data_IF_784129640474
#
_entry.id   IF_784129640474
#
_cell.length_a   1.000
_cell.length_b   1.000
_cell.length_c   1.000
_cell.angle_alpha   90.00
_cell.angle_beta   90.00
_cell.angle_gamma   90.00
#
_symmetry.space_group_name_H-M   'P 1'
#
loop_
_entity.id
_entity.type
_entity.pdbx_description
1 polymer ?
#
# COMPACT_ATOMS: atom_id res chain seq x y z
N UNK A 1 32.09 46.32 25.41
CA UNK A 1 31.30 45.93 24.61
C UNK A 1 30.06 45.87 24.82
N UNK A 2 29.57 47.08 25.40
CA UNK A 2 27.96 46.70 25.39
C UNK A 2 27.14 48.09 24.88
N UNK A 3 28.26 49.15 24.25
CA UNK A 3 27.77 50.34 23.96
C UNK A 3 27.43 50.17 22.19
N UNK A 4 28.55 49.37 21.85
CA UNK A 4 28.34 49.21 20.54
C UNK A 4 26.89 48.23 19.60
N UNK A 5 26.63 46.90 20.76
CA UNK A 5 25.53 46.30 20.73
C UNK A 5 24.31 47.40 20.81
N UNK A 6 24.34 48.07 21.98
CA UNK A 6 23.36 49.30 21.93
C UNK A 6 22.75 50.17 20.74
N UNK A 7 24.02 51.10 20.48
CA UNK A 7 24.00 51.47 19.33
C UNK A 7 23.91 50.39 17.30
N UNK A 8 23.75 49.29 17.37
CA UNK A 8 23.19 48.81 16.34
C UNK A 8 21.59 48.15 16.63
N UNK A 9 21.41 48.55 17.94
CA UNK A 9 19.81 48.41 18.27
C UNK A 9 19.32 49.71 17.67
N UNK A 10 19.97 50.41 16.69
CA UNK A 10 19.25 51.97 16.47
C UNK A 10 18.65 51.88 14.89
N UNK A 11 19.37 51.15 14.46
CA UNK A 11 18.71 50.74 12.99
C UNK A 11 17.29 50.49 12.90
N UNK A 12 16.46 50.79 11.71
CA UNK A 12 15.23 50.61 11.56
C UNK A 12 15.42 48.79 11.02
N UNK A 13 14.42 48.03 11.61
CA UNK A 13 14.30 46.82 11.30
C UNK A 13 14.12 46.57 9.72
N UNK A 14 14.93 45.97 8.67
CA UNK A 14 14.68 45.13 7.46
C UNK A 14 13.78 43.71 8.32
N UNK A 15 12.96 43.46 8.04
CA UNK A 15 12.14 42.09 8.27
C UNK A 15 12.30 42.15 6.86
N UNK A 16 12.73 40.60 6.03
CA UNK A 16 12.70 40.05 5.23
C UNK A 16 13.25 38.68 5.57
N UNK A 17 12.90 37.55 4.16
CA UNK A 17 13.12 36.63 3.99
C UNK A 17 13.29 36.10 2.52
N UNK A 18 14.34 35.19 1.98
CA UNK A 18 14.53 35.06 1.28
C UNK A 18 15.20 33.42 1.03
N UNK A 19 14.00 32.39 0.70
CA UNK A 19 13.64 31.30 0.91
C UNK A 19 15.04 30.58 -0.08
N UNK A 20 16.27 30.31 0.69
CA UNK A 20 17.08 29.47 -0.46
C UNK A 20 17.28 27.66 -0.41
N UNK A 21 16.17 27.59 -0.02
CA UNK A 21 15.31 26.12 0.38
C UNK A 21 14.69 25.55 -0.99
N UNK A 22 14.36 24.18 -1.11
CA UNK A 22 13.20 24.01 -2.01
C UNK A 22 11.94 23.38 -1.14
N UNK A 23 12.42 22.69 0.21
CA UNK A 23 11.07 22.14 1.35
C UNK A 23 10.46 23.33 1.97
N UNK A 24 11.37 24.57 2.37
CA UNK A 24 10.80 25.38 3.83
C UNK A 24 9.69 25.48 3.62
N UNK A 25 8.20 25.71 4.05
CA UNK A 25 7.10 26.03 4.42
C UNK A 25 7.03 27.68 5.37
N UNK A 26 7.58 27.19 6.34
CA UNK A 26 7.60 28.70 6.92
C UNK A 26 8.59 29.00 7.92
N UNK A 27 8.92 30.22 7.63
CA UNK A 27 9.83 30.29 8.48
C UNK A 27 10.04 31.62 9.05
N UNK A 28 10.19 31.54 10.66
CA UNK A 28 9.89 32.55 11.56
C UNK A 28 11.32 33.77 11.49
N UNK A 29 11.04 35.18 11.30
CA UNK A 29 11.97 36.15 11.52
C UNK A 29 12.73 35.78 12.70
N UNK A 30 14.39 35.36 12.99
CA UNK A 30 14.69 35.49 14.30
C UNK A 30 15.70 36.98 14.76
N UNK A 31 15.26 37.30 16.08
CA UNK A 31 15.98 38.22 16.47
C UNK A 31 15.83 38.23 18.12
N UNK A 32 17.19 38.61 18.01
CA UNK A 32 16.86 38.86 19.67
C UNK A 32 15.94 39.33 20.78
N UNK A 33 15.55 38.53 21.54
CA UNK A 33 14.02 38.48 22.33
C UNK A 33 13.03 38.82 21.29
N UNK A 34 12.66 38.77 20.10
CA UNK A 34 11.72 38.59 19.40
C UNK A 34 11.23 40.36 19.58
N UNK A 35 11.53 40.76 19.72
CA UNK A 35 11.40 42.37 19.94
C UNK A 35 11.09 42.96 18.04
N UNK A 36 10.28 43.60 17.63
CA UNK A 36 10.31 44.00 16.74
C UNK A 36 10.03 45.90 17.07
N UNK A 37 10.88 46.55 16.50
CA UNK A 37 10.92 48.37 16.60
C UNK A 37 9.69 48.44 15.74
N UNK A 38 9.12 49.46 16.51
CA UNK A 38 7.75 50.22 15.89
C UNK A 38 9.03 51.03 14.55
N UNK A 39 8.13 50.75 12.98
CA UNK A 39 8.85 51.60 12.26
C UNK A 39 9.59 50.74 11.69
N UNK A 40 9.30 49.22 11.47
CA UNK A 40 10.32 48.37 11.40
C UNK A 40 10.00 48.34 9.63
N UNK A 41 10.72 48.05 8.65
CA UNK A 41 10.09 47.59 7.11
C UNK A 41 10.16 46.24 6.77
N UNK A 42 8.70 45.95 6.89
CA UNK A 42 8.41 44.08 6.49
C UNK A 42 8.73 44.20 4.66
N UNK A 43 9.38 43.51 4.33
CA UNK A 43 9.12 43.33 2.57
C UNK A 43 9.03 41.52 2.82
N UNK A 44 7.75 41.71 1.90
CA UNK A 44 7.30 40.44 1.68
C UNK A 44 7.45 39.90 0.23
N UNK A 45 7.74 38.94 -0.39
CA UNK A 45 8.30 38.58 -1.94
C UNK A 45 7.17 38.07 -2.32
N UNK A 46 6.74 37.80 -3.75
CA UNK A 46 6.08 36.88 -3.98
C UNK A 46 6.47 35.79 -4.44
N UNK A 47 5.47 35.15 -3.91
CA UNK A 47 5.08 33.54 -4.25
C UNK A 47 5.58 33.61 -2.11
N UNK A 48 5.02 34.21 -1.54
CA UNK A 48 5.34 34.68 -0.17
C UNK A 48 4.00 35.44 0.89
N UNK A 49 3.82 35.32 1.84
CA UNK A 49 3.00 35.58 2.68
C UNK A 49 3.64 35.95 4.31
N UNK A 50 3.36 37.13 4.73
CA UNK A 50 3.57 37.11 6.05
C UNK A 50 2.76 37.37 7.37
N UNK A 51 3.15 36.71 8.18
CA UNK A 51 1.59 36.37 9.15
C UNK A 51 2.80 37.15 10.61
N UNK A 52 1.74 38.14 10.99
CA UNK A 52 2.44 39.34 12.56
C UNK A 52 1.71 38.65 13.29
N UNK A 53 2.64 38.13 14.16
CA UNK A 53 1.79 37.58 15.97
C UNK A 53 2.54 38.93 16.38
N UNK A 54 1.60 39.34 17.35
CA UNK A 54 2.02 39.84 18.60
C UNK A 54 1.57 39.30 19.56
N UNK A 55 2.56 39.21 20.88
CA UNK A 55 2.32 38.37 22.37
C UNK A 55 1.62 37.53 22.33
N UNK A 56 1.76 36.29 21.31
CA UNK A 56 0.75 35.31 20.98
C UNK A 56 -0.59 35.25 20.17
N UNK A 57 -0.88 36.10 19.47
CA UNK A 57 -2.23 36.49 18.81
C UNK A 57 -1.46 37.01 17.73
N UNK A 58 -1.95 36.28 16.65
CA UNK A 58 -2.11 36.69 15.25
C UNK A 58 -2.90 38.04 14.76
N UNK A 59 -1.86 39.12 14.82
CA UNK A 59 -2.25 40.53 14.57
C UNK A 59 -2.59 40.83 13.29
N UNK A 60 -1.65 40.25 12.08
CA UNK A 60 -1.77 40.68 10.66
C UNK A 60 -1.51 39.96 9.98
N UNK A 61 -2.20 39.42 8.61
CA UNK A 61 -1.20 38.98 7.33
C UNK A 61 -1.40 40.08 6.32
N UNK A 62 0.22 40.01 5.89
CA UNK A 62 0.82 40.59 4.85
C UNK A 62 0.96 39.77 3.24
N UNK A 63 0.65 40.35 1.98
CA UNK A 63 0.67 39.77 1.15
C UNK A 63 2.33 40.37 0.21
N UNK A 64 2.00 39.87 -0.84
CA UNK A 64 3.65 40.48 -1.39
C UNK A 64 3.51 42.05 -1.46
N UNK A 65 4.82 42.46 -0.89
CA UNK A 65 4.69 44.09 -0.48
C UNK A 65 5.83 44.30 0.32
N UNK A 66 5.69 45.74 0.39
CA UNK A 66 6.17 46.55 1.06
C UNK A 66 5.41 47.12 2.23
N UNK A 67 5.18 46.93 3.77
CA UNK A 67 5.13 47.86 4.21
C UNK A 67 5.77 47.89 5.77
N UNK A 68 5.26 49.63 6.57
CA UNK A 68 5.57 49.32 7.48
C UNK A 68 4.95 49.11 9.00
N UNK A 69 6.05 48.68 9.71
CA UNK A 69 4.83 48.43 11.00
C UNK A 69 5.01 49.71 12.14
N UNK A 70 3.85 49.65 11.96
CA UNK A 70 3.42 50.56 13.74
C UNK A 70 2.60 50.14 13.71
N UNK A 71 2.59 50.65 15.27
CA UNK A 71 1.47 50.54 15.85
C UNK A 71 -0.27 50.55 15.41
N UNK A 72 -0.13 51.68 14.95
CA UNK A 72 -1.00 52.72 14.24
C UNK A 72 -1.89 51.93 12.98
N UNK A 73 -1.08 51.25 12.24
CA UNK A 73 -1.20 50.23 10.83
C UNK A 73 -2.18 48.89 10.96
N UNK A 74 -1.40 48.58 12.45
CA UNK A 74 -2.17 46.49 12.83
C UNK A 74 -3.43 46.79 13.61
N UNK A 75 -4.22 46.79 13.07
CA UNK A 75 -5.54 46.61 13.52
C UNK A 75 -6.46 46.00 14.81
N UNK A 76 -5.75 45.17 15.37
CA UNK A 76 -5.93 44.14 16.62
C UNK A 76 -4.68 45.63 17.41
N UNK A 77 -3.68 45.36 16.95
CA UNK A 77 -2.77 46.69 17.78
C UNK A 77 -3.59 48.01 18.36
N UNK A 78 -4.01 48.32 17.53
CA UNK A 78 -4.93 49.79 17.75
C UNK A 78 -6.09 49.54 18.57
N UNK A 79 -6.65 48.21 18.82
CA UNK A 79 -7.77 47.61 19.68
C UNK A 79 -7.19 47.65 21.59
N UNK A 80 -5.83 47.15 21.41
CA UNK A 80 -4.97 47.13 22.19
C UNK A 80 -4.25 48.33 22.73
N UNK A 81 -4.50 49.76 22.29
CA UNK A 81 -4.39 50.80 22.70
C UNK A 81 -4.12 51.59 23.77
N UNK A 82 -4.72 50.51 24.78
CA UNK A 82 -5.21 50.72 26.35
C UNK A 82 -3.83 51.14 27.49
N UNK A 83 -2.49 50.79 26.69
CA UNK A 83 -1.45 50.26 27.97
C UNK A 83 -0.71 51.55 28.25
N UNK A 84 -0.45 51.62 29.20
CA UNK A 84 -0.21 52.79 29.84
C UNK A 84 1.83 53.22 29.69
N UNK A 85 2.25 52.14 28.85
CA UNK A 85 4.01 52.59 28.74
C UNK A 85 3.99 52.83 27.42
N UNK A 86 4.88 54.26 27.36
CA UNK A 86 5.36 54.77 25.66
C UNK A 86 5.13 54.35 24.52
N UNK A 87 5.05 54.27 23.54
CA UNK A 87 5.17 53.91 21.80
C UNK A 87 6.19 54.13 21.65
N UNK A 88 7.41 53.89 21.91
CA UNK A 88 8.80 53.76 21.74
C UNK A 88 9.54 52.56 22.55
N UNK A 89 8.67 51.49 23.11
CA UNK A 89 9.24 50.35 23.89
C UNK A 89 9.07 49.40 22.53
N UNK A 90 10.18 48.08 22.15
CA UNK A 90 9.62 46.95 21.49
C UNK A 90 8.77 46.17 22.08
N UNK A 91 8.19 45.62 21.19
CA UNK A 91 7.17 44.75 21.66
C UNK A 91 7.34 43.20 20.91
N UNK A 92 7.39 42.27 22.09
CA UNK A 92 7.32 41.03 21.68
C UNK A 92 6.75 40.51 20.48
N UNK A 93 6.83 40.45 18.95
CA UNK A 93 6.34 39.93 17.72
C UNK A 93 7.18 39.13 17.14
N UNK A 94 6.53 38.30 16.97
CA UNK A 94 6.94 37.47 15.41
C UNK A 94 6.32 38.02 14.29
N UNK A 95 7.66 37.55 13.47
CA UNK A 95 6.84 37.45 11.75
C UNK A 95 7.46 35.99 11.31
N UNK A 96 5.97 35.23 10.88
CA UNK A 96 6.36 34.21 9.98
C UNK A 96 5.89 34.00 8.74
N UNK A 97 6.89 34.04 7.67
CA UNK A 97 7.20 34.19 6.36
C UNK A 97 6.32 32.85 5.56
N UNK A 98 5.30 32.66 5.30
CA UNK A 98 4.91 31.31 4.33
C UNK A 98 5.28 31.26 3.04
N UNK A 99 5.80 30.38 2.38
CA UNK A 99 5.68 29.88 0.89
C UNK A 99 4.43 29.49 0.37
N UNK A 100 3.79 30.53 -0.50
CA UNK A 100 2.67 30.49 -0.95
C UNK A 100 3.08 29.54 -2.40
N UNK A 101 4.21 29.49 -2.91
CA UNK A 101 4.66 28.45 -4.25
C UNK A 101 3.99 27.29 -3.79
N UNK A 102 4.08 26.40 -4.95
CA UNK A 102 4.29 24.88 -5.64
C UNK A 102 5.20 23.88 -5.06
N UNK A 103 4.91 23.16 -4.07
CA UNK A 103 5.86 22.58 -3.41
C UNK A 103 5.38 20.83 -4.45
N UNK A 104 6.41 20.53 -5.21
CA UNK A 104 6.19 19.50 -5.99
C UNK A 104 7.03 18.15 -5.79
N UNK A 105 6.72 17.20 -6.47
CA UNK A 105 7.44 15.88 -6.28
C UNK A 105 6.79 15.04 -5.05
N UNK A 106 6.15 15.20 -4.39
CA UNK A 106 6.53 14.59 -2.75
C UNK A 106 5.61 13.48 -3.06
N UNK A 107 6.31 12.38 -2.82
CA UNK A 107 6.41 10.64 -2.70
C UNK A 107 5.11 10.26 -2.08
N UNK A 108 3.89 9.75 -2.69
CA UNK A 108 3.39 8.53 -1.76
C UNK A 108 3.30 7.33 -2.34
N UNK A 109 2.91 6.37 -1.54
CA UNK A 109 3.03 5.24 -1.80
C UNK A 109 2.13 4.17 -0.65
N UNK A 110 1.73 2.76 -1.31
CA UNK A 110 1.54 1.78 -0.04
C UNK A 110 2.62 1.08 0.73
N UNK A 111 2.88 1.51 1.66
CA UNK A 111 4.02 0.49 2.29
C UNK A 111 3.68 -0.91 2.43
N UNK A 112 2.30 -1.54 2.81
CA UNK A 112 1.76 -2.38 3.03
C UNK A 112 0.81 -2.97 1.68
N UNK A 113 1.04 -4.19 0.99
CA UNK A 113 -0.26 -4.24 0.11
C UNK A 113 -1.21 -4.26 -0.01
N UNK A 114 -2.00 -3.87 -0.68
CA UNK A 114 -3.72 -3.52 -0.59
C UNK A 114 -4.56 -4.71 -0.88
N UNK A 115 -5.45 -5.60 -0.20
CA UNK A 115 -5.78 -7.04 -0.45
C UNK A 115 -7.11 -6.05 -1.80
N UNK A 116 -7.24 -6.28 -3.02
CA UNK A 116 -8.49 -5.86 -3.34
C UNK A 116 -8.98 -7.85 -4.00
N UNK A 117 -10.64 -7.27 -3.75
CA UNK A 117 -11.37 -8.53 -4.79
C UNK A 117 -11.34 -7.99 -6.26
N UNK A 118 -9.95 -8.89 -6.68
CA UNK A 118 -10.73 -8.53 -8.53
C UNK A 118 -11.77 -9.63 -8.82
N UNK A 119 -12.16 -8.96 -10.36
CA UNK A 119 -12.99 -10.33 -11.05
C UNK A 119 -13.11 -10.93 -11.51
N UNK A 120 -11.50 -10.71 -12.06
CA UNK A 120 -10.77 -12.38 -13.17
C UNK A 120 -9.78 -13.14 -12.17
N UNK A 121 -9.26 -12.08 -11.36
CA UNK A 121 -8.23 -12.49 -10.48
C UNK A 121 -8.30 -13.21 -8.94
N UNK A 122 -9.67 -12.83 -8.67
CA UNK A 122 -10.58 -13.02 -7.57
C UNK A 122 -9.24 -12.36 -6.45
N UNK A 123 -9.11 -12.89 -5.28
CA UNK A 123 -8.28 -12.06 -3.94
C UNK A 123 -6.78 -11.70 -4.06
N UNK A 124 -6.25 -10.04 -5.00
CA UNK A 124 -5.08 -9.83 -5.17
C UNK A 124 -4.62 -8.61 -4.73
N UNK A 125 -3.24 -8.66 -4.61
CA UNK A 125 -2.64 -8.05 -3.03
C UNK A 125 -1.90 -6.76 -4.16
N UNK A 126 -2.18 -5.63 -4.06
CA UNK A 126 -1.34 -4.49 -4.79
C UNK A 126 -0.71 -3.33 -4.57
N UNK A 127 0.24 -2.76 -4.83
CA UNK A 127 1.19 -1.73 -4.21
C UNK A 127 0.41 -0.43 -5.28
N UNK A 128 0.76 0.41 -4.37
CA UNK A 128 0.91 1.35 -5.82
C UNK A 128 2.07 2.95 -4.81
N UNK A 129 2.01 3.12 -5.95
CA UNK A 129 2.96 4.69 -6.16
C UNK A 129 2.91 5.78 -6.60
N UNK A 130 3.05 6.89 -6.53
CA UNK A 130 3.40 8.31 -7.42
C UNK A 130 3.73 9.26 -6.20
N UNK A 131 3.59 10.48 -6.82
CA UNK A 131 3.27 11.79 -6.48
C UNK A 131 2.64 12.89 -6.34
N UNK A 132 2.38 13.31 -5.69
CA UNK A 132 1.40 14.95 -5.61
C UNK A 132 2.19 16.23 -5.14
N UNK A 133 1.66 17.58 -5.47
CA UNK A 133 1.84 18.74 -5.53
C UNK A 133 1.21 19.43 -4.23
N UNK A 134 1.58 19.97 -3.64
CA UNK A 134 0.95 20.89 -2.43
C UNK A 134 1.47 22.27 -2.22
N UNK A 135 -0.07 23.15 -1.69
CA UNK A 135 0.92 24.83 -1.90
C UNK A 135 -0.09 25.35 -0.60
N UNK A 136 0.44 26.37 -0.15
CA UNK A 136 -0.12 26.56 1.01
C UNK A 136 -1.40 27.48 0.59
N UNK A 137 -2.53 27.29 0.92
CA UNK A 137 -3.91 27.55 0.71
C UNK A 137 -4.26 28.80 1.83
N UNK A 138 -4.06 28.35 3.18
CA UNK A 138 -4.99 28.97 3.76
C UNK A 138 -3.28 29.04 5.49
N UNK A 139 -2.85 30.33 4.85
CA UNK A 139 -0.78 30.38 5.75
C UNK A 139 -1.63 30.43 7.08
N UNK A 140 -2.50 31.68 7.85
CA UNK A 140 -3.18 31.03 8.99
C UNK A 140 -3.46 29.95 9.98
N UNK A 141 -4.28 28.91 9.05
CA UNK A 141 -4.71 27.72 9.26
C UNK A 141 -3.55 26.57 9.18
N UNK A 142 -2.60 26.63 8.83
CA UNK A 142 -1.07 25.94 8.33
C UNK A 142 -0.35 26.37 9.83
N UNK A 143 -0.41 27.40 10.37
CA UNK A 143 0.68 28.15 11.21
C UNK A 143 -0.11 27.66 12.46
N UNK A 144 -1.61 27.62 12.86
CA UNK A 144 -2.42 27.76 14.06
C UNK A 144 -2.20 25.49 14.38
N UNK A 145 -2.83 25.16 13.06
CA UNK A 145 -3.10 24.03 13.07
C UNK A 145 -2.07 23.01 13.11
N UNK A 146 -0.64 23.02 12.54
CA UNK A 146 0.45 22.28 12.24
C UNK A 146 1.63 22.78 12.75
N UNK A 147 2.51 24.21 12.11
CA UNK A 147 3.39 24.65 12.64
C UNK A 147 3.44 24.85 14.14
N UNK A 148 2.44 25.53 14.90
CA UNK A 148 3.00 26.37 16.08
C UNK A 148 3.64 26.94 16.28
N UNK A 149 4.79 27.19 17.19
CA UNK A 149 6.23 28.11 17.13
C UNK A 149 7.51 27.17 16.51
N UNK A 150 6.97 26.53 15.95
CA UNK A 150 8.18 26.35 14.91
C UNK A 150 8.76 27.23 14.34
N UNK A 151 10.21 27.44 14.71
CA UNK A 151 10.60 28.61 13.72
C UNK A 151 11.64 28.23 12.17
N UNK A 152 10.95 27.03 12.09
CA UNK A 152 11.56 26.56 10.40
C UNK A 152 10.81 25.41 9.85
N UNK A 153 9.51 25.49 9.42
CA UNK A 153 8.88 24.08 9.39
C UNK A 153 9.02 24.03 7.91
N UNK A 154 9.69 22.20 7.67
CA UNK A 154 9.59 22.22 6.03
C UNK A 154 8.73 21.10 6.10
N UNK A 155 8.83 20.98 4.46
CA UNK A 155 7.46 19.92 4.17
C UNK A 155 7.84 18.68 4.46
N UNK A 156 8.72 18.26 4.77
CA UNK A 156 9.13 16.90 5.23
C UNK A 156 8.49 16.30 6.47
N UNK A 157 8.29 17.39 7.32
CA UNK A 157 7.75 17.23 8.20
C UNK A 157 5.94 17.10 8.43
N UNK A 158 5.53 17.48 7.53
CA UNK A 158 3.89 17.22 7.51
C UNK A 158 3.91 16.11 6.65
N UNK A 159 5.03 15.34 5.96
CA UNK A 159 4.65 14.47 4.40
C UNK A 159 4.11 12.91 5.13
N UNK A 160 4.65 12.50 6.38
CA UNK A 160 4.17 11.49 6.44
C UNK A 160 2.88 11.24 6.78
N UNK A 161 2.52 12.28 7.40
CA UNK A 161 0.54 12.60 7.70
C UNK A 161 0.38 12.27 6.21
N UNK A 162 0.71 13.58 5.43
CA UNK A 162 -0.14 13.46 4.59
C UNK A 162 0.07 12.19 3.19
N UNK A 163 1.09 11.41 3.45
CA UNK A 163 1.19 10.28 2.89
C UNK A 163 0.24 9.25 3.12
N UNK A 164 -0.04 8.81 4.30
CA UNK A 164 -1.25 8.36 5.61
C UNK A 164 -1.93 8.38 4.89
N UNK A 165 -2.49 9.65 4.70
CA UNK A 165 -4.06 9.93 4.38
C UNK A 165 -4.10 9.26 2.97
N UNK A 166 -2.92 9.68 1.93
CA UNK A 166 -2.88 9.46 0.38
C UNK A 166 -3.40 8.05 0.08
N UNK A 167 -2.36 6.89 0.99
CA UNK A 167 -2.63 5.70 0.77
C UNK A 167 -4.38 4.88 1.44
N UNK A 168 -4.68 5.55 2.68
CA UNK A 168 -6.19 5.70 3.27
C UNK A 168 -7.24 6.21 2.37
N UNK A 169 -6.72 6.69 1.66
CA UNK A 169 -7.86 7.32 0.58
C UNK A 169 -7.71 6.48 -0.67
N UNK A 170 -6.86 6.14 -1.15
CA UNK A 170 -6.38 5.69 -2.50
C UNK A 170 -7.10 3.90 -2.59
N UNK A 171 -6.53 3.41 -0.87
CA UNK A 171 -7.02 2.28 -0.81
C UNK A 171 -8.52 1.79 -0.81
N UNK A 172 -9.01 2.99 -0.34
CA UNK A 172 -11.27 3.08 -0.50
C UNK A 172 -11.30 3.14 -2.33
N UNK A 173 -10.63 4.32 -2.86
CA UNK A 173 -11.08 5.09 -3.76
C UNK A 173 -10.93 3.21 -4.83
N UNK A 174 -9.80 2.56 -4.69
CA UNK A 174 -9.52 1.38 -5.53
C UNK A 174 -10.53 0.82 -5.38
N UNK A 175 -11.00 0.16 -3.83
CA UNK A 175 -12.28 -0.73 -3.92
C UNK A 175 -13.25 -0.53 -4.31
N UNK A 176 -13.76 0.67 -4.36
CA UNK A 176 -15.58 2.11 -5.10
C UNK A 176 -15.32 1.45 -6.27
N UNK A 177 -13.91 1.67 -6.86
CA UNK A 177 -13.78 1.80 -8.70
C UNK A 177 -14.26 0.62 -9.25
N UNK A 178 -13.90 -0.71 -8.89
CA UNK A 178 -14.30 -1.59 -9.30
C UNK A 178 -13.93 -1.95 -10.80
N UNK A 179 -13.20 -1.36 -10.71
CA UNK A 179 -12.12 -1.35 -12.29
C UNK A 179 -11.26 -2.74 -12.43
N UNK A 180 -11.18 -3.50 -13.14
CA UNK A 180 -10.58 -4.72 -13.23
C UNK A 180 -9.10 -4.46 -13.90
N UNK A 181 -8.12 -5.22 -12.77
CA UNK A 181 -6.87 -5.06 -12.59
C UNK A 181 -6.19 -4.67 -14.18
N UNK A 182 -6.60 -5.19 -15.41
CA UNK A 182 -5.76 -5.44 -16.50
C UNK A 182 -6.51 -3.95 -17.29
N UNK A 183 -7.65 -3.14 -16.60
CA UNK A 183 -7.82 -2.15 -16.74
C UNK A 183 -6.94 -1.34 -16.20
N UNK A 184 -6.56 -1.14 -15.21
CA UNK A 184 -6.17 -0.16 -14.31
C UNK A 184 -5.14 0.96 -14.73
N UNK A 185 -3.97 0.48 -15.91
CA UNK A 185 -3.30 1.65 -16.61
C UNK A 185 -4.25 2.52 -17.05
N UNK A 186 -5.19 1.88 -18.25
CA UNK A 186 -5.87 3.26 -18.81
C UNK A 186 -7.04 4.17 -18.01
N UNK A 187 -7.04 4.06 -16.67
CA UNK A 187 -7.32 4.62 -16.06
C UNK A 187 -6.70 5.49 -14.74
N UNK A 188 -5.68 5.43 -15.01
CA UNK A 188 -4.69 6.04 -13.69
C UNK A 188 -4.76 7.68 -13.82
N UNK A 189 -5.86 8.47 -14.92
CA UNK A 189 -5.91 9.38 -14.98
C UNK A 189 -6.84 10.69 -14.55
N UNK A 190 -7.87 9.24 -14.46
CA UNK A 190 -9.34 9.47 -13.91
C UNK A 190 -9.06 9.29 -12.53
N UNK A 191 -8.60 8.21 -12.04
CA UNK A 191 -8.63 7.49 -10.58
C UNK A 191 -7.24 9.23 -10.25
N UNK A 192 -6.40 9.25 -10.39
CA UNK A 192 -6.43 10.78 -9.72
C UNK A 192 -6.57 11.92 -9.60
N UNK A 193 -7.58 12.40 -11.06
CA UNK A 193 -8.41 13.51 -10.82
C UNK A 193 -9.55 13.09 -9.12
N UNK A 194 -9.89 11.54 -9.47
CA UNK A 194 -11.03 11.53 -8.04
C UNK A 194 -10.40 11.61 -7.10
N UNK A 195 -9.14 11.06 -6.70
CA UNK A 195 -8.08 11.07 -5.77
C UNK A 195 -7.70 12.51 -5.22
N UNK A 196 -6.99 13.36 -6.26
CA UNK A 196 -7.17 14.99 -5.72
C UNK A 196 -8.23 15.26 -5.82
N UNK A 197 -9.36 15.36 -6.08
CA UNK A 197 -10.57 15.96 -5.68
C UNK A 197 -10.93 15.53 -4.08
N UNK A 198 -10.82 14.13 -3.97
CA UNK A 198 -11.38 13.63 -2.31
C UNK A 198 -10.31 14.36 -1.26
N UNK A 199 -9.21 13.84 -1.51
CA UNK A 199 -7.92 14.59 -0.80
C UNK A 199 -8.06 15.99 -0.27
N UNK A 200 -8.43 16.70 -1.39
CA UNK A 200 -8.08 18.54 -0.98
C UNK A 200 -9.31 18.37 0.14
N UNK A 201 -10.23 17.94 0.33
CA UNK A 201 -11.22 18.01 1.56
C UNK A 201 -9.98 17.91 3.10
N UNK A 202 -9.12 16.86 2.93
CA UNK A 202 -8.16 16.28 4.24
C UNK A 202 -7.37 17.45 4.06
N UNK A 203 -6.79 17.93 2.64
CA UNK A 203 -5.82 18.67 3.06
C UNK A 203 -6.17 20.49 3.33
N UNK A 204 -7.45 20.37 3.12
CA UNK A 204 -7.56 22.01 2.85
C UNK A 204 -7.72 21.69 4.86
N UNK A 205 -7.74 20.88 5.93
CA UNK A 205 -8.08 20.86 6.97
C UNK A 205 -6.74 21.35 7.49
N UNK A 206 -5.47 21.26 7.01
CA UNK A 206 -4.43 21.77 7.08
C UNK A 206 -3.91 22.89 6.98
N UNK A 207 -4.93 23.77 6.16
CA UNK A 207 -4.68 24.92 5.36
C UNK A 207 -3.49 24.37 3.99
N UNK A 208 -4.10 23.13 3.31
CA UNK A 208 -2.80 22.84 1.99
C UNK A 208 -3.49 22.87 0.96
N UNK A 209 -3.57 22.75 -0.37
CA UNK A 209 -4.62 22.76 -1.42
C UNK A 209 -3.49 21.32 -2.23
N UNK A 210 -4.23 20.45 -2.31
CA UNK A 210 -3.43 19.25 -3.36
C UNK A 210 -3.84 19.97 -4.83
N UNK A 211 -2.68 20.24 -5.02
CA UNK A 211 -3.04 21.08 -6.41
C UNK A 211 -2.56 19.98 -7.59
N UNK A 212 -2.10 18.79 -7.61
CA UNK A 212 -1.74 17.67 -8.53
C UNK A 212 -1.66 16.28 -7.37
N UNK A 213 -2.57 15.23 -7.83
CA UNK A 213 -2.42 14.18 -7.62
C UNK A 213 -2.02 12.99 -8.37
N UNK A 214 -0.58 12.23 -8.20
CA UNK A 214 -0.54 11.04 -9.66
C UNK A 214 -0.21 9.55 -8.98
N UNK A 215 -0.92 9.09 -9.95
CA UNK A 215 -0.44 7.48 -10.17
C UNK A 215 0.43 7.50 -10.82
N UNK A 216 1.88 6.96 -10.42
CA UNK A 216 2.75 6.38 -11.38
C UNK A 216 2.43 4.46 -11.84
N UNK A 217 2.01 4.02 -10.51
CA UNK A 217 2.25 2.88 -10.84
C UNK A 217 1.22 2.35 -9.93
N UNK A 218 0.64 1.30 -10.31
CA UNK A 218 -0.21 0.19 -9.68
C UNK A 218 0.50 -1.49 -9.80
N UNK A 219 1.41 -1.92 -8.72
CA UNK A 219 1.87 -3.20 -9.27
C UNK A 219 1.59 -4.14 -9.01
N UNK A 220 1.49 -5.52 -9.39
CA UNK A 220 0.80 -6.88 -9.18
C UNK A 220 1.76 -7.52 -7.88
N UNK A 221 1.41 -8.68 -7.22
CA UNK A 221 2.50 -9.52 -6.55
C UNK A 221 3.22 -10.54 -7.72
N UNK A 222 4.49 -10.64 -7.72
CA UNK A 222 5.48 -11.61 -8.82
C UNK A 222 4.73 -12.44 -8.79
N UNK A 223 4.41 -13.14 -7.99
CA UNK A 223 3.29 -14.79 -8.36
C UNK A 223 1.93 -14.45 -9.45
N UNK A 224 1.44 -13.59 -9.68
CA UNK A 224 0.94 -12.70 -10.08
C UNK A 224 1.18 -12.28 -11.62
N UNK A 225 1.66 -11.43 -11.63
CA UNK A 225 2.49 -11.40 -13.08
C UNK A 225 3.34 -12.97 -13.68
N UNK A 226 4.00 -13.42 -12.47
CA UNK A 226 4.88 -15.32 -13.78
C UNK A 226 2.73 -15.69 -14.63
N UNK A 227 1.67 -15.93 -13.31
CA UNK A 227 1.08 -16.20 -14.25
C UNK A 227 0.21 -15.87 -16.13
N UNK A 228 0.05 -14.40 -15.28
CA UNK A 228 0.18 -13.43 -16.54
C UNK A 228 0.98 -13.48 -18.02
N UNK A 229 2.88 -13.47 -17.70
CA UNK A 229 3.35 -13.67 -18.64
C UNK A 229 3.33 -15.48 -18.90
N UNK A 230 3.43 -16.21 -18.02
CA UNK A 230 2.82 -17.49 -18.91
C UNK A 230 1.58 -17.94 -19.72
N UNK A 231 0.95 -17.05 -19.61
CA UNK A 231 -0.76 -16.79 -20.24
C UNK A 231 -0.41 -16.26 -21.25
N UNK A 232 -0.16 -14.98 -21.47
CA UNK A 232 0.67 -14.33 -22.76
C UNK A 232 1.33 -15.33 -23.69
N UNK A 233 2.81 -16.19 -23.11
CA UNK A 233 3.20 -16.66 -23.67
C UNK A 233 2.65 -18.16 -24.44
N UNK A 234 1.90 -18.50 -24.09
CA UNK A 234 1.09 -19.45 -24.09
C UNK A 234 0.07 -19.20 -25.45
N UNK A 235 -0.35 -17.76 -25.40
CA UNK A 235 -1.20 -17.26 -26.51
C UNK A 235 -0.34 -16.75 -27.92
N UNK A 236 0.97 -16.38 -27.17
CA UNK A 236 1.88 -16.18 -28.50
C UNK A 236 2.26 -17.05 -29.50
N UNK A 237 2.10 -18.17 -28.60
CA UNK A 237 2.87 -19.21 -29.35
C UNK A 237 1.96 -19.99 -30.23
N UNK A 238 0.71 -19.45 -29.65
CA UNK A 238 -0.65 -19.81 -30.57
C UNK A 238 -1.40 -21.14 -29.70
N UNK A 239 -1.39 -21.09 -28.96
CA UNK A 239 -2.21 -22.02 -27.87
C UNK A 239 -0.87 -22.45 -26.87
N UNK A 240 -2.01 -24.12 -26.11
CA UNK A 240 -1.40 -25.04 -25.26
C UNK A 240 -0.52 -25.98 -25.99
N UNK A 241 -0.99 -26.30 -27.16
CA UNK A 241 -0.64 -27.51 -28.13
C UNK A 241 0.92 -26.49 -28.57
N UNK A 242 0.88 -25.68 -28.75
CA UNK A 242 1.80 -25.44 -29.55
C UNK A 242 3.18 -25.17 -28.31
N UNK A 243 2.47 -24.47 -27.58
CA UNK A 243 3.27 -23.97 -26.00
C UNK A 243 4.02 -25.17 -25.77
N UNK A 244 3.72 -26.38 -25.49
CA UNK A 244 3.51 -28.01 -25.18
C UNK A 244 4.80 -28.37 -26.01
N UNK A 245 4.68 -28.04 -27.46
CA UNK A 245 5.70 -28.33 -28.31
C UNK A 245 7.14 -27.84 -28.70
N UNK A 246 7.05 -26.17 -27.83
CA UNK A 246 8.02 -25.15 -27.81
C UNK A 246 8.66 -25.42 -26.54
N UNK A 247 8.35 -26.02 -25.82
CA UNK A 247 8.66 -26.20 -24.62
C UNK A 247 9.51 -27.19 -24.83
N UNK A 248 9.05 -28.27 -25.10
CA UNK A 248 9.90 -29.46 -25.28
C UNK A 248 11.12 -29.58 -26.38
N UNK A 249 11.18 -28.50 -27.40
CA UNK A 249 11.95 -28.80 -28.32
C UNK A 249 13.32 -27.29 -27.79
N UNK A 250 12.75 -26.21 -26.82
CA UNK A 250 13.64 -25.67 -26.19
C UNK A 250 14.39 -26.73 -24.93
N UNK A 251 13.68 -27.39 -23.96
CA UNK A 251 14.32 -28.66 -23.77
C UNK A 251 15.26 -29.34 -24.54
N UNK A 252 15.00 -30.17 -25.61
CA UNK A 252 15.80 -30.68 -26.27
C UNK A 252 17.25 -30.02 -26.58
N UNK A 253 17.13 -28.67 -27.21
CA UNK A 253 17.91 -27.44 -27.27
C UNK A 253 19.11 -27.00 -25.89
N UNK A 254 18.58 -26.51 -24.73
CA UNK A 254 19.19 -26.91 -23.67
C UNK A 254 20.06 -28.07 -23.50
N UNK A 255 19.29 -29.25 -23.69
CA UNK A 255 20.22 -30.53 -23.42
C UNK A 255 21.34 -30.90 -24.24
N UNK A 256 21.29 -30.58 -25.94
CA UNK A 256 22.07 -30.64 -26.78
C UNK A 256 23.26 -29.49 -26.39
N UNK A 257 22.84 -28.40 -25.82
CA UNK A 257 23.92 -27.13 -25.29
C UNK A 257 24.55 -27.55 -24.14
N UNK A 258 24.27 -28.58 -23.23
CA UNK A 258 25.14 -29.17 -22.17
C UNK A 258 25.98 -30.22 -22.41
N UNK A 259 26.37 -30.35 -23.40
CA UNK A 259 26.70 -32.04 -24.34
C UNK A 259 28.27 -32.24 -23.40
N UNK A 260 28.71 -31.80 -22.34
CA UNK A 260 30.22 -32.29 -21.72
C UNK A 260 29.74 -33.17 -20.38
N UNK A 261 28.23 -32.93 -20.10
CA UNK A 261 28.23 -33.48 -18.77
C UNK A 261 27.07 -35.30 -19.21
N UNK A 262 28.32 -36.35 -19.10
CA UNK A 262 27.96 -37.65 -19.87
C UNK A 262 26.50 -37.85 -19.10
N UNK A 263 26.25 -37.58 -17.57
CA UNK A 263 25.32 -37.49 -17.21
C UNK A 263 23.87 -37.83 -17.48
N UNK A 264 24.01 -36.35 -18.11
CA UNK A 264 22.56 -35.59 -18.58
C UNK A 264 21.69 -36.69 -20.40
N UNK A 265 23.08 -37.07 -20.80
CA UNK A 265 23.03 -38.15 -22.20
C UNK A 265 21.76 -39.49 -21.50
N UNK A 266 22.01 -39.89 -20.41
CA UNK A 266 21.42 -41.42 -20.02
C UNK A 266 20.19 -41.11 -19.53
N UNK A 267 20.00 -39.69 -18.88
CA UNK A 267 19.02 -39.43 -17.83
C UNK A 267 17.73 -38.56 -19.33
N UNK A 268 18.07 -38.01 -20.48
CA UNK A 268 17.49 -37.90 -21.64
C UNK A 268 16.94 -38.74 -22.42
N UNK A 269 17.56 -39.83 -22.55
CA UNK A 269 17.53 -41.66 -23.25
C UNK A 269 16.32 -42.35 -22.47
N UNK A 270 16.49 -41.77 -20.99
CA UNK A 270 15.64 -42.09 -20.33
C UNK A 270 14.15 -41.17 -20.28
N UNK A 271 14.25 -40.03 -20.61
CA UNK A 271 12.93 -39.74 -20.88
C UNK A 271 12.09 -39.25 -22.55
N UNK A 272 13.14 -39.63 -23.34
CA UNK A 272 12.54 -39.83 -24.66
C UNK A 272 11.69 -41.33 -24.74
N UNK A 273 12.51 -42.30 -23.79
CA UNK A 273 11.63 -43.40 -24.06
C UNK A 273 10.72 -43.71 -23.22
N UNK A 274 10.50 -42.48 -21.48
CA UNK A 274 9.12 -42.54 -21.28
C UNK A 274 8.12 -41.74 -22.05
N UNK A 275 9.04 -40.52 -22.69
CA UNK A 275 8.04 -39.39 -23.19
C UNK A 275 7.20 -39.89 -24.66
N UNK A 276 8.24 -41.36 -25.14
CA UNK A 276 7.10 -42.44 -26.37
C UNK A 276 6.42 -43.40 -25.71
N UNK A 277 6.37 -43.61 -24.51
CA UNK A 277 5.84 -44.65 -23.80
C UNK A 277 4.06 -43.88 -23.54
N UNK A 278 4.64 -42.50 -23.27
CA UNK A 278 3.32 -41.77 -22.89
C UNK A 278 2.48 -41.56 -24.19
N UNK A 279 2.84 -41.03 -25.18
CA UNK A 279 2.84 -40.37 -26.48
C UNK A 279 1.76 -41.87 -27.30
N UNK A 280 2.34 -43.09 -26.92
CA UNK A 280 1.19 -44.22 -27.52
C UNK A 280 -0.05 -44.35 -26.27
N UNK A 281 -0.17 -44.05 -24.91
CA UNK A 281 -1.10 -44.17 -24.62
C UNK A 281 -2.43 -43.01 -24.42
N UNK A 282 -1.91 -42.25 -25.18
CA UNK A 282 -2.58 -40.99 -25.76
C UNK A 282 -3.19 -40.83 -26.87
N UNK A 283 -3.00 -41.64 -27.94
CA UNK A 283 -3.41 -42.37 -29.13
C UNK A 283 -4.83 -43.45 -29.82
N UNK A 284 -5.66 -43.18 -27.97
CA UNK A 284 -6.86 -44.24 -28.53
C UNK A 284 -8.33 -43.40 -28.54
N UNK A 285 -8.76 -43.46 -29.11
CA UNK A 285 -10.00 -42.48 -29.22
C UNK A 285 -11.17 -42.21 -28.41
N UNK A 286 -11.25 -40.93 -27.94
CA UNK A 286 -11.98 -40.53 -26.97
C UNK A 286 -13.26 -40.77 -27.02
N UNK A 287 -13.31 -42.12 -26.10
CA UNK A 287 -15.05 -42.02 -25.52
C UNK A 287 -15.01 -40.92 -24.85
N UNK A 288 -16.61 -40.36 -24.87
CA UNK A 288 -16.89 -38.55 -24.07
C UNK A 288 -17.17 -39.21 -22.56
N UNK A 289 -15.86 -38.21 -22.18
CA UNK A 289 -16.38 -38.60 -20.35
C UNK A 289 -16.17 -36.89 -20.35
N UNK A 290 -17.27 -36.28 -19.86
CA UNK A 290 -17.54 -34.86 -19.02
C UNK A 290 -16.65 -34.55 -18.30
N UNK A 291 -16.18 -33.64 -17.88
CA UNK A 291 -15.20 -32.78 -16.88
C UNK A 291 -15.15 -33.55 -15.23
N UNK A 292 -14.10 -33.93 -15.35
CA UNK A 292 -13.81 -34.83 -13.53
C UNK A 292 -14.23 -32.98 -12.50
N UNK A 293 -15.16 -33.88 -11.24
CA UNK A 293 -15.32 -33.07 -10.12
C UNK A 293 -13.92 -32.76 -9.98
N UNK A 294 -13.42 -31.03 -9.05
CA UNK A 294 -12.44 -31.00 -8.35
C UNK A 294 -12.71 -32.00 -6.75
N UNK A 295 -11.85 -32.92 -7.15
CA UNK A 295 -11.35 -33.94 -5.95
C UNK A 295 -11.39 -33.02 -4.77
N UNK A 296 -11.89 -32.67 -3.48
CA UNK A 296 -11.97 -32.43 -2.04
C UNK A 296 -11.21 -33.56 -1.39
N UNK A 297 -10.14 -33.22 -0.68
CA UNK A 297 -9.44 -34.73 -0.07
C UNK A 297 -10.62 -34.64 1.34
N UNK A 298 -11.21 -35.83 1.62
CA UNK A 298 -11.85 -36.92 2.37
C UNK A 298 -11.66 -37.23 3.81
N UNK A 299 -12.04 -36.50 4.51
CA UNK A 299 -11.14 -37.11 5.61
C UNK A 299 -12.11 -37.27 6.67
N UNK A 300 -11.85 -38.59 7.09
CA UNK A 300 -12.50 -39.48 8.48
C UNK A 300 -12.20 -39.29 9.49
N UNK A 301 -13.25 -39.51 10.15
CA UNK A 301 -13.42 -39.58 11.75
C UNK A 301 -13.83 -40.74 12.20
N UNK A 302 -13.32 -41.21 13.01
CA UNK A 302 -13.71 -42.63 13.69
C UNK A 302 -14.16 -42.46 15.24
N UNK A 303 -15.18 -43.48 15.68
CA UNK A 303 -15.49 -43.37 17.07
C UNK A 303 -14.74 -44.68 17.47
N UNK A 304 -13.87 -44.55 18.76
CA UNK A 304 -12.74 -45.41 19.37
C UNK A 304 -13.28 -45.20 20.65
N UNK A 305 -13.81 -46.21 21.73
CA UNK A 305 -14.51 -46.07 22.95
C UNK A 305 -14.93 -45.08 23.15
N UNK A 306 -16.16 -44.67 22.19
CA UNK A 306 -16.85 -43.73 22.59
C UNK A 306 -16.49 -42.38 22.53
N UNK A 307 -15.32 -41.88 22.05
CA UNK A 307 -14.55 -40.42 21.23
C UNK A 307 -14.36 -40.45 20.00
N UNK A 308 -14.69 -39.30 19.41
CA UNK A 308 -13.95 -39.19 18.16
C UNK A 308 -13.06 -39.03 18.00
N UNK A 309 -11.99 -39.44 17.27
CA UNK A 309 -10.64 -39.51 17.33
C UNK A 309 -10.29 -38.99 15.49
N UNK A 310 -9.21 -38.31 14.75
CA UNK A 310 -9.39 -37.74 13.38
C UNK A 310 -8.89 -36.15 13.65
N UNK A 311 -9.00 -35.71 12.19
CA UNK A 311 -8.87 -36.29 11.16
C UNK A 311 -8.34 -37.25 10.27
N UNK A 312 -8.64 -37.97 9.77
CA UNK A 312 -7.88 -39.04 9.23
C UNK A 312 -7.78 -39.36 7.35
N UNK A 313 -6.68 -39.54 6.83
CA UNK A 313 -6.90 -39.52 5.29
C UNK A 313 -7.50 -40.61 4.99
N UNK A 314 -7.67 -41.28 3.76
CA UNK A 314 -7.84 -42.32 3.19
C UNK A 314 -6.83 -43.61 3.57
N UNK A 315 -5.31 -42.78 3.27
CA UNK A 315 -4.41 -43.82 3.54
C UNK A 315 -4.60 -44.73 4.67
N UNK A 316 -4.54 -43.15 6.46
CA UNK A 316 -4.51 -43.88 7.07
C UNK A 316 -5.81 -44.64 7.61
N UNK A 317 -6.79 -44.47 7.32
CA UNK A 317 -7.98 -45.72 7.29
C UNK A 317 -7.68 -47.24 6.94
N UNK A 318 -7.06 -47.03 5.91
CA UNK A 318 -6.28 -47.84 5.24
C UNK A 318 -5.11 -48.75 5.91
N UNK A 319 -4.67 -48.20 6.58
CA UNK A 319 -3.54 -49.00 7.43
C UNK A 319 -3.99 -48.97 8.87
N UNK A 320 -4.76 -48.34 9.45
CA UNK A 320 -5.96 -48.80 10.90
C UNK A 320 -6.96 -50.22 10.41
N UNK A 321 -7.51 -50.13 9.47
CA UNK A 321 -8.10 -51.34 8.86
C UNK A 321 -7.33 -52.82 8.69
N UNK A 322 -5.77 -52.42 8.51
CA UNK A 322 -4.68 -53.56 7.97
C UNK A 322 -4.08 -53.72 9.21
N UNK A 323 -3.93 -53.17 10.12
CA UNK A 323 -3.33 -53.24 11.64
C UNK A 323 -4.81 -53.41 12.71
N UNK A 324 -5.81 -53.89 12.53
CA UNK A 324 -6.60 -54.19 13.03
C UNK A 324 -7.71 -53.07 13.94
N UNK A 325 -6.96 -52.18 14.13
CA UNK A 325 -7.38 -50.93 14.60
C UNK A 325 -8.78 -50.65 13.80
N UNK A 326 -9.28 -50.59 13.06
CA UNK A 326 -10.56 -50.31 12.22
C UNK A 326 -11.48 -51.50 11.74
N UNK A 327 -12.55 -52.07 12.92
CA UNK A 327 -13.18 -52.98 12.22
C UNK A 327 -14.54 -52.68 11.76
N UNK A 328 -15.41 -53.65 10.74
CA UNK A 328 -16.39 -53.98 10.24
C UNK A 328 -17.72 -53.02 10.99
N UNK A 329 -17.88 -53.56 11.85
CA UNK A 329 -18.78 -52.52 13.34
C UNK A 329 -18.72 -51.19 13.80
N UNK A 330 -16.94 -50.73 13.83
CA UNK A 330 -16.61 -49.54 13.94
C UNK A 330 -17.02 -48.29 13.35
N UNK A 331 -17.40 -47.01 14.01
CA UNK A 331 -18.42 -45.88 13.78
C UNK A 331 -17.22 -44.94 13.08
N UNK A 332 -17.77 -44.79 11.66
CA UNK A 332 -17.07 -43.98 10.74
C UNK A 332 -17.97 -42.48 10.39
N UNK A 333 -17.38 -41.49 10.58
CA UNK A 333 -18.08 -40.19 9.94
C UNK A 333 -17.24 -39.59 8.83
N UNK A 334 -17.60 -39.15 7.70
CA UNK A 334 -16.93 -38.19 6.68
C UNK A 334 -17.92 -36.91 6.79
N UNK A 335 -17.10 -36.08 5.68
CA UNK A 335 -18.53 -34.95 5.40
C UNK A 335 -19.25 -35.96 3.99
N UNK A 336 -20.49 -35.46 4.54
CA UNK A 336 -21.25 -36.29 3.39
C UNK A 336 -22.10 -36.81 4.12
N UNK A 337 -21.86 -37.82 4.90
CA UNK A 337 -22.69 -38.62 5.77
C UNK A 337 -23.88 -38.34 6.82
N UNK A 338 -25.06 -38.66 6.61
CA UNK A 338 -26.37 -37.91 7.42
C UNK A 338 -25.45 -38.42 8.76
N UNK A 339 -24.98 -39.06 9.29
CA UNK A 339 -24.92 -39.76 10.99
C UNK A 339 -23.88 -40.85 11.10
N UNK A 340 -22.98 -40.74 12.32
CA UNK A 340 -22.29 -42.08 12.09
C UNK A 340 -22.52 -43.67 11.85
N UNK A 341 -21.83 -43.85 11.15
CA UNK A 341 -22.18 -44.83 10.14
C UNK A 341 -21.27 -46.17 10.21
N UNK A 342 -21.88 -47.44 10.70
CA UNK A 342 -20.48 -48.53 10.45
C UNK A 342 -19.70 -48.20 9.66
N UNK A 343 -18.58 -48.99 9.11
CA UNK A 343 -17.17 -48.74 8.76
C UNK A 343 -18.00 -49.64 7.31
N UNK A 344 -18.32 -51.16 7.56
CA UNK A 344 -18.80 -51.63 6.63
C UNK A 344 -20.03 -51.06 5.54
N UNK A 345 -20.81 -50.18 6.39
CA UNK A 345 -22.42 -49.15 5.62
C UNK A 345 -21.77 -47.98 4.77
N UNK A 346 -20.00 -47.97 5.10
CA UNK A 346 -19.46 -46.82 3.95
C UNK A 346 -19.10 -47.04 2.69
N UNK A 347 -19.33 -47.40 1.38
CA UNK A 347 -19.48 -48.10 0.44
C UNK A 347 -18.19 -47.80 0.21
N UNK A 348 -17.28 -47.06 -0.01
CA UNK A 348 -15.51 -47.12 -0.14
C UNK A 348 -14.62 -48.06 0.30
N UNK A 349 -14.29 -47.76 1.85
CA UNK A 349 -14.54 -48.71 3.28
C UNK A 349 -14.90 -50.07 3.39
N UNK A 350 -16.02 -50.48 3.00
CA UNK A 350 -16.51 -51.87 2.73
C UNK A 350 -15.83 -52.79 1.61
N UNK A 351 -15.33 -52.01 0.83
CA UNK A 351 -14.58 -52.56 -0.18
C UNK A 351 -13.15 -53.12 0.25
N UNK A 352 -12.34 -52.12 1.36
CA UNK A 352 -11.18 -52.17 1.68
C UNK A 352 -11.25 -53.70 2.56
N UNK A 353 -12.63 -53.63 3.95
CA UNK A 353 -12.87 -54.33 4.68
C UNK A 353 -13.13 -55.92 4.02
N UNK A 354 -13.32 -55.74 2.76
CA UNK A 354 -14.03 -57.30 2.59
C UNK A 354 -12.26 -58.15 2.19
N UNK A 355 -11.25 -57.07 1.64
CA UNK A 355 -10.29 -57.63 1.42
C UNK A 355 -9.14 -58.72 2.51
N UNK A 356 -9.44 -57.92 3.41
CA UNK A 356 -9.27 -58.06 5.03
C UNK A 356 -10.00 -59.44 5.42
N UNK A 357 -9.09 -60.90 6.06
CA UNK A 357 -10.02 -61.33 6.76
C UNK A 357 -10.67 -61.21 8.29
N UNK A 358 -11.75 -61.36 8.57
CA UNK A 358 -12.46 -60.96 9.79
C UNK A 358 -11.10 -61.32 10.93
N UNK A 359 -10.94 -60.06 12.52
CA UNK A 359 -10.40 -60.32 13.33
C UNK A 359 -11.02 -61.39 14.16
N UNK A 360 -10.39 -61.65 14.55
CA UNK A 360 -10.63 -62.94 15.83
C UNK A 360 -11.23 -62.50 17.16
N UNK A 361 -12.35 -62.21 17.45
CA UNK A 361 -13.02 -62.13 18.57
C UNK A 361 -12.18 -61.69 19.89
N UNK A 362 -11.99 -60.87 20.39
CA UNK A 362 -11.13 -61.26 21.71
C UNK A 362 -12.26 -61.15 22.75
N UNK A 363 -12.67 -61.88 23.66
CA UNK A 363 -13.65 -62.35 24.54
C UNK A 363 -13.36 -61.43 25.48
#
# INVERSE_FOLDING_TARGET
MSLWKKLLGEFIDIVEWTDDSNDTLVWRFERYQNEIKNGAQLTVRQGQVAIFVNEGIIADVFEAGMYSLTTENLPILSTLKGWKHGFNSPFKAEVYFLNTRTFVNNKWGTKNPIMLRDLDFGPVRLRAFGNYDVQVSEPVKLLEQVVGTDGCFQIHEIHDQLRTLAVSRFSDALAESQIPIMDMASNYDELSTLMQQRMNVDFNAYGLTLSRFIIENISLPASVEAILDKRTSINIIGGLDQYSKFQTATAIEQAANHENSASSALEMGAGIAMAHQMVQSMGAPAQTVTPPPIDRPVHYYVAVEGKQTGPFSEHDIRQQIAQGQLGRHDKVWKQGLPDWTCAENVGELNAILRVTPPPIQRA
#
